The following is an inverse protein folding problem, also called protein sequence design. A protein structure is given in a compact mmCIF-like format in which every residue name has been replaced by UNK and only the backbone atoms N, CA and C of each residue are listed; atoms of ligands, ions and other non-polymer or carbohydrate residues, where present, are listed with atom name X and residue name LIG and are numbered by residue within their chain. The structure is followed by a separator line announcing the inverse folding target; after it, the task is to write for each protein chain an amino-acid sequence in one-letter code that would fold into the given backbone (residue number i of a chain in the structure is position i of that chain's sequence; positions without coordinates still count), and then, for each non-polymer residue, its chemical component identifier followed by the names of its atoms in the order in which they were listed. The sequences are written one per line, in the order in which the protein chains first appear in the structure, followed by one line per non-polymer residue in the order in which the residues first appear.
data_IF_875438866767
#
_entry.id   IF_875438866767
#
_cell.length_a   1.000
_cell.length_b   1.000
_cell.length_c   1.000
_cell.angle_alpha   90.00
_cell.angle_beta   90.00
_cell.angle_gamma   90.00
#
_symmetry.space_group_name_H-M   'P 1'
#
loop_
_entity.id
_entity.type
_entity.pdbx_description
1 polymer ?
#
# COMPACT_ATOMS: atom_id res chain seq x y z
N UNK A 1 -9.07 0.18 -8.42
CA UNK A 1 -8.12 -0.54 -8.10
C UNK A 1 -8.86 -1.47 -8.36
N UNK A 2 -8.12 -2.81 -8.93
CA UNK A 2 -9.02 -4.58 -9.11
C UNK A 2 -9.99 -5.14 -7.57
N UNK A 3 -10.98 -5.06 -7.96
CA UNK A 3 -12.08 -5.52 -6.83
C UNK A 3 -11.69 -7.27 -6.36
N UNK A 4 -10.85 -7.57 -7.15
CA UNK A 4 -10.28 -8.86 -6.39
C UNK A 4 -9.17 -9.23 -5.60
N UNK A 5 -8.60 -8.54 -5.90
CA UNK A 5 -7.16 -7.50 -5.15
C UNK A 5 -7.93 -7.44 -4.22
N UNK A 6 -8.75 -5.93 -3.86
CA UNK A 6 -9.19 -5.89 -2.53
C UNK A 6 -9.51 -6.66 -2.12
N UNK A 7 -10.50 -7.93 -2.15
CA UNK A 7 -11.04 -8.82 -1.69
C UNK A 7 -10.26 -10.24 -1.00
N UNK A 8 -9.11 -9.94 -1.90
CA UNK A 8 -8.19 -10.76 -1.25
C UNK A 8 -7.40 -10.52 0.16
N UNK A 9 -7.07 -9.12 0.17
CA UNK A 9 -6.33 -8.49 0.91
C UNK A 9 -6.48 -7.84 2.04
N UNK A 10 -8.29 -7.75 2.41
CA UNK A 10 -8.77 -7.03 2.83
C UNK A 10 -8.49 -8.55 4.69
N UNK A 11 -8.63 -7.63 5.51
CA UNK A 11 -8.78 -8.60 6.78
C UNK A 11 -9.96 -9.71 7.30
N UNK A 12 -11.13 -8.66 6.56
CA UNK A 12 -11.90 -9.48 6.93
C UNK A 12 -13.21 -8.89 6.18
N UNK A 13 -14.06 -10.09 5.76
CA UNK A 13 -15.26 -9.57 4.48
C UNK A 13 -16.28 -8.52 4.99
N UNK A 14 -15.93 -7.94 5.75
CA UNK A 14 -16.80 -6.86 5.76
C UNK A 14 -15.94 -5.46 5.77
N UNK A 15 -14.60 -5.64 5.79
CA UNK A 15 -13.18 -4.60 5.41
C UNK A 15 -13.95 -4.03 4.46
N UNK A 16 -13.72 -2.25 4.10
CA UNK A 16 -13.55 -2.06 2.80
C UNK A 16 -15.01 -2.13 2.17
N UNK A 17 -16.39 -2.51 2.20
CA UNK A 17 -16.80 -2.76 1.73
C UNK A 17 -17.57 -1.24 1.56
N UNK A 18 -17.86 -0.09 2.15
CA UNK A 18 -18.19 1.17 1.59
C UNK A 18 -17.55 2.17 1.38
N UNK A 19 -17.58 2.95 0.57
CA UNK A 19 -16.42 4.24 -0.04
C UNK A 19 -16.53 4.80 1.61
N UNK A 20 -15.70 5.18 1.74
CA UNK A 20 -15.30 6.08 2.91
C UNK A 20 -14.14 7.09 2.48
N UNK A 21 -13.89 7.86 3.20
CA UNK A 21 -13.00 8.83 3.20
C UNK A 21 -11.58 8.27 3.15
N UNK A 22 -11.39 7.14 3.93
CA UNK A 22 -9.69 6.53 3.49
C UNK A 22 -10.48 5.15 3.37
N UNK A 23 -10.22 4.79 1.90
CA UNK A 23 -10.63 3.70 0.95
C UNK A 23 -9.36 2.72 1.17
N UNK A 24 -8.98 1.68 0.31
CA UNK A 24 -8.68 0.35 0.80
C UNK A 24 -7.19 1.17 -0.27
N UNK A 25 -7.34 1.64 -1.26
CA UNK A 25 -6.26 2.42 -2.37
C UNK A 25 -5.29 3.45 -1.27
N UNK A 26 -6.25 4.09 -0.67
CA UNK A 26 -5.63 5.08 0.09
C UNK A 26 -4.50 5.14 1.08
N UNK A 27 -5.11 4.24 1.95
CA UNK A 27 -4.38 3.36 3.07
C UNK A 27 -3.46 2.49 2.63
N UNK A 28 -3.20 1.79 1.26
CA UNK A 28 -2.09 1.26 0.72
C UNK A 28 -1.16 2.18 0.71
N UNK A 29 -1.49 3.11 -0.19
CA UNK A 29 -0.29 4.28 -0.73
C UNK A 29 0.32 5.35 0.64
N UNK A 30 -0.81 5.42 1.59
CA UNK A 30 0.08 5.75 2.69
C UNK A 30 0.80 5.47 3.32
N UNK A 31 0.14 3.90 3.65
CA UNK A 31 1.46 2.76 4.65
C UNK A 31 2.97 2.75 3.08
N UNK A 32 2.98 2.61 2.36
CA UNK A 32 3.52 2.94 1.15
C UNK A 32 4.84 3.85 1.07
N UNK A 33 4.03 5.55 1.52
CA UNK A 33 4.73 6.65 1.34
C UNK A 33 5.93 6.87 2.44
N UNK A 34 5.67 5.52 3.40
CA UNK A 34 6.85 5.97 4.55
C UNK A 34 7.22 7.09 4.80
N UNK A 35 6.65 7.80 5.97
CA UNK A 35 6.89 9.18 6.91
C UNK A 35 7.62 8.62 8.60
N UNK A 36 8.39 10.04 8.37
CA UNK A 36 9.19 10.34 9.86
C UNK A 36 8.19 11.12 10.68
N UNK A 37 7.28 12.12 10.06
CA UNK A 37 6.20 12.89 10.71
C UNK A 37 5.59 11.98 11.33
N UNK A 38 4.58 13.05 12.42
CA UNK A 38 3.42 12.46 13.63
C UNK A 38 2.60 11.74 12.23
N UNK A 39 1.36 10.85 12.85
CA UNK A 39 0.70 10.04 12.02
C UNK A 39 -0.39 11.08 11.63
N UNK A 40 -0.74 12.31 12.84
CA UNK A 40 -1.82 13.41 12.40
C UNK A 40 -0.88 14.16 11.38
N UNK A 41 0.12 14.41 11.15
CA UNK A 41 0.53 14.76 10.26
C UNK A 41 0.64 14.80 8.39
N UNK A 42 0.64 13.29 8.56
CA UNK A 42 0.70 12.23 7.36
C UNK A 42 -1.01 12.45 6.55
N UNK A 43 -1.44 12.06 7.79
CA UNK A 43 -3.11 11.89 7.75
C UNK A 43 -3.24 13.53 6.59
N UNK A 44 -3.00 14.67 7.47
CA UNK A 44 -3.80 16.37 7.26
C UNK A 44 -2.82 16.57 5.94
N UNK A 45 -1.60 15.86 5.88
CA UNK A 45 -1.13 16.32 3.99
C UNK A 45 -1.89 15.60 2.84
N UNK A 46 -2.11 14.20 3.18
CA UNK A 46 -2.98 13.36 2.44
C UNK A 46 -4.02 13.88 2.44
N UNK A 47 -4.87 14.53 3.13
CA UNK A 47 -6.50 14.80 3.04
C UNK A 47 -6.03 16.52 2.52
N UNK A 48 -5.60 16.93 3.01
CA UNK A 48 -5.01 18.56 2.14
C UNK A 48 -4.96 18.11 0.60
N UNK A 49 -4.23 17.12 0.11
CA UNK A 49 -3.66 17.16 -1.04
C UNK A 49 -5.04 16.42 -1.72
N UNK A 50 -5.62 15.63 -1.54
CA UNK A 50 -7.14 15.11 -2.55
C UNK A 50 -8.27 16.46 -1.96
N UNK A 51 -8.02 17.19 -1.01
CA UNK A 51 -9.17 18.49 -0.80
C UNK A 51 -10.42 17.24 -0.41
N UNK A 52 -10.28 16.69 0.58
CA UNK A 52 -10.95 16.13 1.31
C UNK A 52 -11.16 16.59 2.97
N UNK A 53 -12.12 16.55 3.46
CA UNK A 53 -12.26 17.07 5.05
C UNK A 53 -11.37 15.97 6.09
N UNK A 54 -11.23 16.79 6.68
CA UNK A 54 -9.59 16.12 7.85
C UNK A 54 -10.57 15.00 8.64
N UNK A 55 -9.33 14.19 8.50
CA UNK A 55 -9.39 12.68 9.21
C UNK A 55 -8.36 12.72 10.14
N UNK A 56 -8.62 11.78 11.67
CA UNK A 56 -8.28 11.42 12.94
C UNK A 56 -7.02 10.40 12.33
N UNK A 57 -5.47 10.83 13.53
CA UNK A 57 -4.57 9.76 13.27
C UNK A 57 -5.25 8.35 13.90
N UNK A 58 -6.23 8.26 14.84
CA UNK A 58 -7.19 6.84 14.77
C UNK A 58 -7.83 6.36 14.01
N UNK A 59 -8.38 6.86 13.32
CA UNK A 59 -9.40 6.36 12.07
C UNK A 59 -8.51 6.18 11.04
N UNK A 60 -7.49 6.32 10.66
CA UNK A 60 -6.48 5.90 9.94
C UNK A 60 -5.64 4.72 10.79
N UNK A 61 -5.35 5.00 12.17
CA UNK A 61 -4.63 3.48 12.38
C UNK A 61 -5.41 2.37 12.21
N UNK A 62 -7.07 2.53 12.91
CA UNK A 62 -8.09 1.84 12.37
C UNK A 62 -8.29 1.03 11.08
N UNK A 63 -7.80 1.74 10.31
CA UNK A 63 -8.13 1.66 8.49
C UNK A 63 -7.45 0.94 8.31
N UNK A 64 -6.03 0.91 9.11
CA UNK A 64 -4.45 0.22 8.63
C UNK A 64 -4.89 -1.43 9.21
N UNK A 65 -5.29 -1.29 10.34
CA UNK A 65 -5.70 -2.49 10.76
C UNK A 65 -6.37 -3.57 10.12
N UNK A 66 -7.45 -3.22 8.84
CA UNK A 66 -8.00 -3.62 7.80
C UNK A 66 -7.42 -4.03 7.05
N UNK A 67 -6.20 -4.26 6.67
CA UNK A 67 -5.56 -4.32 5.64
C UNK A 67 -4.64 -5.67 5.71
N UNK A 68 -4.51 -6.44 4.99
CA UNK A 68 -3.66 -7.56 4.97
C UNK A 68 -2.32 -7.42 4.25
N UNK A 69 -1.31 -7.87 5.14
CA UNK A 69 0.53 -6.92 4.77
C UNK A 69 0.35 -8.00 3.22
N UNK A 70 -0.14 -9.23 3.11
CA UNK A 70 0.02 -9.82 1.76
C UNK A 70 -0.29 -8.96 0.56
N UNK A 71 -1.40 -7.85 0.66
CA UNK A 71 -0.89 -6.69 -0.86
C UNK A 71 0.22 -6.05 -0.44
N UNK A 72 1.17 -5.74 0.27
CA UNK A 72 2.62 -5.48 -0.43
C UNK A 72 3.43 -6.57 -0.51
N UNK A 73 3.53 -7.55 -0.27
CA UNK A 73 3.89 -9.04 -1.27
C UNK A 73 3.30 -9.11 -2.28
N UNK A 74 2.54 -9.25 -2.44
CA UNK A 74 1.88 -9.03 -4.30
C UNK A 74 1.83 -8.11 -4.83
N UNK A 75 1.79 -6.79 -4.37
CA UNK A 75 1.69 -5.91 -5.28
C UNK A 75 3.62 -6.00 -5.33
N UNK A 76 5.05 -6.11 -4.78
CA UNK A 76 5.97 -6.08 -4.80
C UNK A 76 6.44 -7.00 -5.91
N UNK A 77 5.62 -8.30 -6.00
CA UNK A 77 5.61 -9.42 -7.05
C UNK A 77 5.42 -8.91 -8.44
N UNK A 78 4.22 -8.06 -7.97
CA UNK A 78 3.90 -7.81 -9.81
C UNK A 78 4.62 -6.80 -10.35
N UNK A 79 4.59 -5.59 -9.30
CA UNK A 79 5.44 -3.91 -9.62
C UNK A 79 6.80 -4.06 -9.70
N UNK A 80 7.44 -5.04 -9.16
CA UNK A 80 8.80 -4.69 -8.55
C UNK A 80 9.30 -6.15 -9.59
N UNK A 81 9.23 -7.31 -8.98
CA UNK A 81 9.68 -8.42 -8.95
C UNK A 81 9.55 -8.42 -10.78
N UNK A 82 8.31 -8.73 -11.35
CA UNK A 82 7.85 -9.06 -12.77
C UNK A 82 8.43 -7.75 -13.00
N UNK A 83 8.35 -6.82 -13.53
CA UNK A 83 8.40 -5.70 -14.30
C UNK A 83 10.48 -5.64 -14.59
N UNK A 84 11.40 -5.69 -13.35
CA UNK A 84 12.27 -5.70 -13.27
C UNK A 84 13.23 -6.59 -13.36
N UNK A 85 13.00 -7.58 -13.56
CA UNK A 85 13.59 -8.86 -12.94
C UNK A 85 12.80 -10.26 -13.58
N UNK A 86 12.07 -9.88 -14.44
CA UNK A 86 11.07 -11.09 -15.12
C UNK A 86 12.01 -11.92 -16.37
N UNK A 87 12.58 -10.42 -17.65
CA UNK A 87 13.27 -10.41 -18.08
C UNK A 87 14.60 -11.46 -18.19
N UNK A 88 15.08 -11.49 -16.76
CA UNK A 88 16.13 -12.85 -17.02
C UNK A 88 17.59 -11.54 -17.13
N UNK A 89 17.20 -10.24 -17.78
CA UNK A 89 18.41 -9.01 -17.76
C UNK A 89 19.10 -8.60 -17.22
N UNK A 90 20.10 -9.49 -16.43
CA UNK A 90 20.98 -8.69 -14.99
C UNK A 90 22.31 -9.42 -15.30
N UNK A 91 23.08 -8.61 -15.03
CA UNK A 91 24.54 -9.33 -14.54
C UNK A 91 24.69 -10.47 -13.25
N UNK A 92 25.24 -11.49 -13.56
CA UNK A 92 25.28 -12.21 -12.72
C UNK A 92 26.96 -12.77 -12.43
N UNK A 93 27.33 -12.94 -10.98
CA UNK A 93 28.37 -13.61 -10.60
C UNK A 93 28.59 -14.48 -9.95
N UNK A 94 28.90 -15.46 -10.09
CA UNK A 94 29.07 -17.18 -9.38
C UNK A 94 27.69 -17.78 -9.22
N UNK A 95 26.31 -17.32 -10.60
CA UNK A 95 25.26 -17.34 -10.26
C UNK A 95 24.43 -16.43 -9.72
N UNK A 96 24.78 -16.11 -8.50
CA UNK A 96 24.06 -14.93 -7.88
C UNK A 96 24.06 -13.28 -8.83
N UNK A 97 22.50 -12.76 -8.25
CA UNK A 97 22.47 -11.92 -9.29
C UNK A 97 23.76 -10.49 -8.68
N UNK A 98 24.00 -9.46 -9.52
CA UNK A 98 24.95 -8.50 -8.84
C UNK A 98 23.91 -7.36 -8.80
N UNK A 99 23.74 -6.70 -7.64
CA UNK A 99 23.18 -5.41 -6.87
C UNK A 99 24.54 -4.39 -6.97
N UNK A 100 24.22 -3.30 -8.31
CA UNK A 100 24.83 -2.22 -8.21
C UNK A 100 24.22 -1.48 -7.22
#
# INVERSE_FOLDING_TARGET
MDEAFKCLHRWTGQAFTRVRSLTFELVLVMVLRKSVKSLQNVVNEAMSWLGVGTVTASAYSQARYKLKHTAFIELNQKAVVATMYGDGDYKRFWGFRIVA
#
